data_IF_957543120135
#
_entry.id   IF_957543120135
#
_cell.length_a   1.000
_cell.length_b   1.000
_cell.length_c   1.000
_cell.angle_alpha   90.00
_cell.angle_beta   90.00
_cell.angle_gamma   90.00
#
_symmetry.space_group_name_H-M   'P 1'
#
loop_
_entity.id
_entity.type
_entity.pdbx_description
1 polymer ?
#
# COMPACT_ATOMS: atom_id res chain seq x y z
N UNK A 1 -9.86 70.57 33.65
CA UNK A 1 -9.71 71.25 32.23
C UNK A 1 -8.76 69.98 31.50
N UNK A 2 -8.20 69.47 32.06
CA UNK A 2 -7.12 68.41 31.42
C UNK A 2 -7.86 67.34 31.59
N UNK A 3 -8.34 66.52 32.63
CA UNK A 3 -9.30 65.31 32.52
C UNK A 3 -10.26 65.52 32.01
N UNK A 4 -11.02 66.44 31.69
CA UNK A 4 -12.09 66.09 30.48
C UNK A 4 -11.40 65.97 28.90
N UNK A 5 -10.46 66.59 28.32
CA UNK A 5 -9.43 66.29 27.41
C UNK A 5 -8.80 65.04 27.00
N UNK A 6 -8.18 64.66 28.40
CA UNK A 6 -7.79 62.82 28.36
C UNK A 6 -8.94 62.25 28.55
N UNK A 7 -10.09 62.24 28.96
CA UNK A 7 -11.09 61.40 28.44
C UNK A 7 -12.12 61.54 27.04
N UNK A 8 -11.89 62.19 26.89
CA UNK A 8 -12.18 62.26 25.05
C UNK A 8 -11.63 62.13 24.12
N UNK A 9 -10.01 61.96 24.81
CA UNK A 9 -9.24 61.59 23.45
C UNK A 9 -8.97 60.19 23.42
N UNK A 10 -9.25 59.40 24.88
CA UNK A 10 -9.63 58.08 25.22
C UNK A 10 -10.67 57.81 24.44
N UNK A 11 -12.22 58.32 24.57
CA UNK A 11 -13.10 57.69 23.94
C UNK A 11 -12.89 57.42 22.76
N UNK A 12 -12.37 59.11 21.53
CA UNK A 12 -12.32 58.95 20.39
C UNK A 12 -11.89 57.65 20.04
N UNK A 13 -10.54 57.64 20.76
CA UNK A 13 -9.79 56.19 20.30
C UNK A 13 -9.88 55.21 20.44
N UNK A 14 -10.77 54.90 21.42
CA UNK A 14 -11.36 53.56 21.47
C UNK A 14 -12.72 53.33 20.58
N UNK A 15 -13.48 54.53 19.86
CA UNK A 15 -14.52 54.46 19.25
C UNK A 15 -13.58 53.78 17.85
N UNK A 16 -12.75 54.81 17.75
CA UNK A 16 -12.03 54.52 15.72
C UNK A 16 -11.36 52.96 16.20
N UNK A 17 -10.78 51.96 17.07
CA UNK A 17 -9.82 51.26 17.56
C UNK A 17 -11.46 50.05 17.39
N UNK A 18 -12.23 50.53 18.07
CA UNK A 18 -13.72 49.40 17.84
C UNK A 18 -13.95 49.40 16.06
N UNK A 19 -14.03 50.23 15.75
CA UNK A 19 -14.60 50.58 14.07
C UNK A 19 -13.54 50.03 13.44
N UNK A 20 -12.52 49.75 13.69
CA UNK A 20 -11.20 49.69 13.02
C UNK A 20 -11.44 48.09 12.79
N UNK A 21 -11.19 47.72 14.31
CA UNK A 21 -11.29 46.07 14.45
C UNK A 21 -12.01 45.29 13.73
N UNK A 22 -13.74 45.94 14.06
CA UNK A 22 -14.95 45.59 13.00
C UNK A 22 -14.42 45.32 11.76
N UNK A 23 -14.33 46.30 11.21
CA UNK A 23 -14.34 46.58 9.84
C UNK A 23 -12.94 45.36 9.42
N UNK A 24 -11.77 45.36 10.07
CA UNK A 24 -10.47 44.38 9.69
C UNK A 24 -11.19 42.62 10.32
N UNK A 25 -11.94 42.84 11.29
CA UNK A 25 -12.85 41.60 11.03
C UNK A 25 -13.76 41.28 10.40
N UNK A 26 -14.20 41.68 9.95
CA UNK A 26 -15.55 41.65 9.02
C UNK A 26 -14.57 40.97 7.41
N UNK A 27 -13.45 41.84 6.87
CA UNK A 27 -12.89 41.57 5.65
C UNK A 27 -11.78 40.57 5.75
N UNK A 28 -11.67 40.10 6.85
CA UNK A 28 -10.72 38.65 7.19
C UNK A 28 -11.32 37.69 6.94
N UNK A 29 -12.70 37.86 7.72
CA UNK A 29 -13.59 36.28 7.54
C UNK A 29 -14.13 36.37 6.33
N UNK A 30 -14.41 37.67 5.57
CA UNK A 30 -15.30 37.31 4.16
C UNK A 30 -13.92 36.77 3.25
N UNK A 31 -12.50 37.21 3.50
CA UNK A 31 -11.12 36.43 1.98
C UNK A 31 -10.83 35.23 3.13
N UNK A 32 -11.65 34.87 4.46
CA UNK A 32 -11.35 33.37 4.80
C UNK A 32 -12.27 32.64 4.46
N UNK A 33 -13.44 33.15 4.10
CA UNK A 33 -14.85 32.64 3.76
C UNK A 33 -14.09 31.96 1.94
N UNK A 34 -13.95 33.08 1.42
CA UNK A 34 -13.35 32.61 -0.05
C UNK A 34 -12.55 32.13 -0.14
N UNK A 35 -11.89 31.88 0.60
CA UNK A 35 -10.03 30.98 0.22
C UNK A 35 -10.91 29.18 0.86
N UNK A 36 -11.41 29.50 1.82
CA UNK A 36 -11.96 28.15 2.26
C UNK A 36 -13.53 27.18 1.61
N UNK A 37 -13.83 28.28 0.87
CA UNK A 37 -15.59 27.54 0.63
C UNK A 37 -15.77 27.91 -0.74
N UNK A 38 -15.25 29.19 -1.49
CA UNK A 38 -15.40 29.84 -2.60
C UNK A 38 -14.25 29.47 -4.03
N UNK A 39 -12.99 29.48 -3.15
CA UNK A 39 -11.97 28.86 -4.18
C UNK A 39 -12.01 27.34 -4.46
N UNK A 40 -12.19 26.65 -3.91
CA UNK A 40 -12.23 24.95 -4.08
C UNK A 40 -13.38 24.70 -5.20
N UNK A 41 -14.52 25.16 -4.71
CA UNK A 41 -15.69 25.50 -5.78
C UNK A 41 -15.33 25.61 -7.25
N UNK A 42 -13.75 26.30 -7.46
CA UNK A 42 -13.53 26.70 -8.70
C UNK A 42 -12.44 25.62 -9.03
N UNK A 43 -12.00 24.37 -8.32
CA UNK A 43 -11.20 23.83 -9.03
C UNK A 43 -11.68 22.22 -9.72
N UNK A 44 -11.17 21.56 -10.08
CA UNK A 44 -11.69 20.38 -10.41
C UNK A 44 -11.77 19.26 -9.36
N UNK A 45 -12.01 18.16 -9.59
CA UNK A 45 -12.60 17.41 -8.20
C UNK A 45 -11.22 16.81 -7.57
N UNK A 46 -10.03 16.51 -8.51
CA UNK A 46 -8.61 16.33 -8.11
C UNK A 46 -7.99 17.45 -7.19
N UNK A 47 -8.08 18.04 -8.07
CA UNK A 47 -7.35 19.79 -7.58
C UNK A 47 -7.66 20.28 -6.08
N UNK A 48 -9.15 19.60 -6.39
CA UNK A 48 -9.89 20.32 -4.58
C UNK A 48 -9.63 19.57 -3.39
N UNK A 49 -9.08 17.67 -4.11
CA UNK A 49 -9.24 16.87 -2.99
C UNK A 49 -7.29 17.60 -2.62
N UNK A 50 -6.59 17.33 -3.46
CA UNK A 50 -5.31 17.90 -3.54
C UNK A 50 -4.99 19.06 -2.49
N UNK A 51 -6.20 20.22 -2.78
CA UNK A 51 -6.03 21.52 -2.25
C UNK A 51 -6.63 21.66 -0.75
N UNK A 52 -7.76 20.86 -0.04
CA UNK A 52 -8.13 20.80 0.80
C UNK A 52 -6.99 19.56 1.88
N UNK A 53 -6.26 18.73 1.42
CA UNK A 53 -5.80 18.13 2.20
C UNK A 53 -4.09 19.26 2.60
N UNK A 54 -3.69 20.09 1.42
CA UNK A 54 -2.55 21.15 1.73
C UNK A 54 -2.91 21.66 2.94
N UNK A 55 -4.50 22.59 2.67
CA UNK A 55 -5.13 23.22 3.53
C UNK A 55 -4.98 22.63 5.00
N UNK A 56 -5.43 21.53 5.35
CA UNK A 56 -5.69 20.60 6.11
C UNK A 56 -4.27 20.49 7.01
N UNK A 57 -2.67 19.85 5.79
CA UNK A 57 -1.53 20.06 6.77
C UNK A 57 -1.00 21.13 7.01
N UNK A 58 -1.32 22.09 6.54
CA UNK A 58 -0.95 23.79 6.73
C UNK A 58 -1.30 23.76 8.13
N UNK A 59 -2.97 23.91 8.55
CA UNK A 59 -3.44 23.97 9.58
C UNK A 59 -2.58 23.18 10.90
N UNK A 60 -2.52 22.00 10.67
CA UNK A 60 -1.92 21.17 11.81
C UNK A 60 -0.62 22.10 11.69
N UNK A 61 0.27 21.82 11.04
CA UNK A 61 1.72 22.97 11.09
C UNK A 61 1.43 24.00 11.85
N UNK A 62 0.81 24.67 11.39
CA UNK A 62 0.38 26.57 12.08
C UNK A 62 -0.28 25.95 13.91
N UNK A 63 -0.78 25.06 14.00
CA UNK A 63 -1.36 24.73 15.00
C UNK A 63 -0.05 24.28 16.39
N UNK A 64 0.66 23.13 15.17
CA UNK A 64 1.88 22.88 15.70
C UNK A 64 3.08 24.04 16.08
N UNK A 65 3.41 24.65 15.39
CA UNK A 65 3.92 25.87 15.95
C UNK A 65 3.82 26.81 16.66
N UNK A 66 2.11 26.73 17.08
CA UNK A 66 1.67 27.57 18.32
C UNK A 66 1.68 26.42 19.73
N UNK A 67 2.40 25.42 19.47
CA UNK A 67 1.86 24.23 20.63
C UNK A 67 0.90 24.05 20.98
N UNK A 68 -0.48 23.92 19.98
CA UNK A 68 -1.55 24.08 20.32
C UNK A 68 -2.31 22.73 19.89
N UNK A 69 -3.60 22.30 20.03
CA UNK A 69 -3.93 21.20 19.48
C UNK A 69 -5.60 21.84 19.12
N UNK A 70 -5.93 20.72 18.13
CA UNK A 70 -6.94 21.29 17.29
C UNK A 70 -8.13 22.12 18.16
N UNK A 71 -8.24 20.77 19.26
CA UNK A 71 -9.07 21.13 20.24
C UNK A 71 -8.84 22.34 21.11
N UNK A 72 -7.88 22.20 21.73
CA UNK A 72 -7.09 23.62 22.27
C UNK A 72 -7.89 25.44 21.64
N UNK A 73 -7.04 25.12 20.49
CA UNK A 73 -7.58 26.43 19.53
C UNK A 73 -9.09 26.84 19.44
N UNK A 74 -10.08 25.53 19.50
CA UNK A 74 -11.60 25.67 19.61
C UNK A 74 -11.88 25.95 20.89
N UNK A 75 -11.63 25.42 21.73
CA UNK A 75 -12.02 25.83 23.28
C UNK A 75 -11.97 26.81 23.52
N UNK A 76 -10.57 27.59 23.31
CA UNK A 76 -9.91 28.91 24.31
C UNK A 76 -10.28 29.65 23.08
N UNK A 77 -9.88 29.83 21.56
CA UNK A 77 -9.93 31.17 20.43
C UNK A 77 -11.28 31.12 19.88
N UNK A 78 -12.17 29.99 19.80
CA UNK A 78 -13.65 30.29 19.57
C UNK A 78 -14.97 30.19 20.58
N UNK A 79 -15.05 29.18 20.87
CA UNK A 79 -16.25 28.18 22.17
C UNK A 79 -15.99 29.64 23.17
N UNK A 80 -15.05 29.92 24.18
CA UNK A 80 -14.74 30.75 24.76
C UNK A 80 -15.32 32.40 24.99
N UNK A 81 -15.08 33.04 23.79
CA UNK A 81 -15.81 34.26 23.25
C UNK A 81 -16.95 33.71 23.38
N UNK A 82 -17.55 33.00 22.56
CA UNK A 82 -19.22 32.57 22.04
C UNK A 82 -19.70 32.41 23.50
N UNK A 83 -19.20 31.75 24.71
CA UNK A 83 -20.24 31.57 25.80
C UNK A 83 -19.93 33.29 26.51
N UNK A 84 -18.71 34.04 26.32
CA UNK A 84 -18.78 35.30 27.28
C UNK A 84 -19.90 35.80 26.28
N UNK A 85 -20.08 36.04 24.76
CA UNK A 85 -21.15 36.70 24.30
C UNK A 85 -22.14 36.48 24.40
N UNK A 86 -23.20 35.14 25.10
CA UNK A 86 -23.86 34.73 25.11
C UNK A 86 -24.35 34.82 26.40
N UNK A 87 -23.26 34.84 27.79
CA UNK A 87 -23.58 35.68 28.86
C UNK A 87 -24.19 37.45 28.93
N UNK A 88 -22.78 38.05 27.78
CA UNK A 88 -23.45 39.53 27.91
C UNK A 88 -24.54 39.56 27.75
N UNK A 89 -25.65 38.57 25.91
CA UNK A 89 -26.89 39.15 25.69
C UNK A 89 -27.83 38.65 27.37
N UNK A 90 -27.11 37.69 28.02
CA UNK A 90 -28.69 37.06 29.37
C UNK A 90 -28.45 38.09 30.36
N UNK A 91 -27.31 39.09 30.11
CA UNK A 91 -26.98 39.94 31.26
C UNK A 91 -27.91 41.34 30.80
N UNK A 92 -27.99 41.64 29.67
CA UNK A 92 -28.40 42.34 28.85
C UNK A 92 -30.40 42.05 28.65
N UNK A 93 -30.59 41.11 29.16
CA UNK A 93 -32.20 40.84 29.42
C UNK A 93 -32.69 41.69 30.86
N UNK A 94 -31.88 41.41 31.50
CA UNK A 94 -32.42 41.68 33.43
C UNK A 94 -32.55 43.28 33.39
N UNK A 95 -33.57 43.63 33.86
CA UNK A 95 -34.26 45.26 33.94
C UNK A 95 -33.57 45.77 34.77
N UNK A 96 -32.71 45.53 35.28
CA UNK A 96 -31.76 46.58 36.20
C UNK A 96 -30.17 47.33 35.57
N UNK A 97 -31.04 47.54 34.18
CA UNK A 97 -29.49 47.77 32.87
C UNK A 97 -28.77 49.16 33.41
N UNK A 98 -29.32 50.20 33.78
CA UNK A 98 -28.64 51.52 33.77
C UNK A 98 -27.33 51.65 34.35
N UNK A 99 -27.42 50.71 35.50
CA UNK A 99 -25.92 50.84 36.47
C UNK A 99 -24.50 49.35 35.65
N UNK A 100 -25.32 48.78 35.31
CA UNK A 100 -24.69 47.81 34.42
C UNK A 100 -23.98 47.86 33.16
N UNK A 101 -24.52 48.86 32.37
CA UNK A 101 -24.40 49.14 31.24
C UNK A 101 -22.30 49.66 31.04
N UNK A 102 -21.62 50.01 31.61
CA UNK A 102 -20.35 50.22 31.46
C UNK A 102 -19.55 49.11 31.20
N UNK A 103 -19.71 48.18 32.40
CA UNK A 103 -19.37 46.80 32.39
C UNK A 103 -19.57 46.16 31.41
N UNK A 104 -21.10 46.12 30.82
CA UNK A 104 -21.26 45.16 29.39
C UNK A 104 -20.47 45.74 28.31
N UNK A 105 -20.02 46.87 28.36
CA UNK A 105 -19.19 47.44 27.23
C UNK A 105 -17.92 47.20 27.39
N UNK A 106 -17.34 46.88 28.37
CA UNK A 106 -15.78 46.47 28.40
C UNK A 106 -15.83 45.01 28.31
N UNK A 107 -16.56 44.24 28.37
CA UNK A 107 -16.94 42.51 28.21
C UNK A 107 -17.27 42.45 26.98
N UNK A 108 -18.27 43.26 26.34
CA UNK A 108 -18.23 43.42 24.45
C UNK A 108 -16.58 43.66 24.32
N UNK A 109 -16.28 44.51 24.85
CA UNK A 109 -14.40 44.76 23.81
C UNK A 109 -13.93 43.52 24.36
N UNK A 110 -14.10 43.02 25.59
CA UNK A 110 -12.98 41.83 25.76
C UNK A 110 -13.36 40.60 25.17
N UNK A 111 -14.84 40.49 24.84
CA UNK A 111 -14.76 39.22 23.63
C UNK A 111 -14.58 39.32 22.53
N UNK A 112 -14.82 41.01 21.83
CA UNK A 112 -14.55 41.44 20.55
C UNK A 112 -12.68 40.80 20.50
N UNK A 113 -11.76 41.35 21.57
CA UNK A 113 -10.25 41.18 21.46
C UNK A 113 -9.84 39.53 21.37
N UNK A 114 -10.36 39.07 22.52
CA UNK A 114 -10.52 37.34 22.70
C UNK A 114 -10.31 36.55 21.59
N UNK A 115 -11.17 37.21 20.20
CA UNK A 115 -11.84 36.37 19.55
C UNK A 115 -10.58 37.02 18.19
N UNK A 116 -10.32 38.33 18.26
CA UNK A 116 -10.40 38.88 17.05
C UNK A 116 -8.27 38.52 16.84
N UNK A 117 -7.92 38.99 18.69
CA UNK A 117 -6.15 38.23 18.70
C UNK A 117 -5.87 37.16 18.20
N UNK A 118 -6.63 35.73 18.64
CA UNK A 118 -6.24 34.55 18.43
C UNK A 118 -6.44 34.38 17.29
N UNK A 119 -7.30 34.99 16.44
CA UNK A 119 -7.55 34.71 14.89
C UNK A 119 -6.66 35.21 13.75
N UNK A 120 -5.76 36.71 14.75
CA UNK A 120 -5.49 37.05 13.62
C UNK A 120 -3.89 36.67 13.70
N UNK A 121 -3.67 36.19 15.02
CA UNK A 121 -2.05 35.19 15.27
C UNK A 121 -2.16 34.28 15.11
N UNK A 122 -3.43 33.59 14.56
CA UNK A 122 -3.50 31.89 13.72
C UNK A 122 -2.83 32.07 12.20
N UNK A 123 -3.66 33.11 11.92
CA UNK A 123 -3.31 33.53 10.05
C UNK A 123 -2.51 34.16 10.24
N UNK A 124 -1.69 34.67 10.70
CA UNK A 124 -0.49 35.03 10.04
C UNK A 124 0.51 33.65 10.24
N UNK A 125 0.67 32.99 11.35
CA UNK A 125 1.46 31.34 11.34
C UNK A 125 0.90 30.58 10.16
N UNK A 126 -0.36 30.52 9.72
CA UNK A 126 -0.93 29.76 8.95
C UNK A 126 -0.37 30.45 7.35
N UNK A 127 -0.40 31.34 7.42
CA UNK A 127 -0.09 31.57 5.74
C UNK A 127 1.44 31.50 5.98
N UNK A 128 2.52 31.58 7.09
CA UNK A 128 3.58 31.74 7.32
C UNK A 128 4.34 30.32 6.55
N UNK A 129 3.40 29.45 7.37
CA UNK A 129 3.71 27.95 7.29
C UNK A 129 3.18 27.39 5.92
N UNK A 130 2.78 27.95 5.03
CA UNK A 130 2.12 27.09 3.69
C UNK A 130 3.48 27.23 2.93
N UNK A 131 4.69 27.63 2.44
CA UNK A 131 5.84 27.46 1.84
C UNK A 131 6.22 25.94 1.60
N UNK A 132 6.81 25.96 3.48
CA UNK A 132 6.86 24.92 4.37
C UNK A 132 6.30 23.67 4.26
N UNK A 133 5.18 23.68 3.79
CA UNK A 133 4.25 22.98 4.02
C UNK A 133 4.39 21.70 2.29
N UNK A 134 3.64 22.94 1.03
CA UNK A 134 4.05 22.68 0.35
C UNK A 134 5.70 22.09 -0.25
N UNK A 135 6.28 23.03 -0.13
CA UNK A 135 7.95 22.05 -0.23
C UNK A 135 8.32 20.72 0.64
N UNK A 136 7.78 20.49 2.11
CA UNK A 136 7.35 19.43 2.35
C UNK A 136 6.90 18.02 1.30
N UNK A 137 5.56 18.82 1.36
CA UNK A 137 4.66 17.41 0.18
C UNK A 137 5.87 17.52 -1.26
N UNK A 138 6.22 18.57 -1.75
CA UNK A 138 7.26 18.15 -2.74
C UNK A 138 7.97 17.06 -2.72
N UNK A 139 8.71 17.29 -1.75
CA UNK A 139 9.81 16.55 -1.27
C UNK A 139 9.51 15.10 -1.37
N UNK A 140 8.44 14.97 -0.27
CA UNK A 140 7.73 13.51 -0.31
C UNK A 140 7.68 12.97 -2.12
N UNK A 141 6.79 13.43 -2.88
CA UNK A 141 6.59 13.31 -3.92
C UNK A 141 7.41 13.05 -4.96
N UNK A 142 8.50 13.66 -4.69
CA UNK A 142 10.28 13.23 -5.41
C UNK A 142 10.31 12.28 -5.09
N UNK A 143 10.52 11.68 -3.83
CA UNK A 143 10.99 10.97 -3.32
C UNK A 143 10.35 9.43 -3.45
N UNK A 144 8.59 9.72 -3.48
CA UNK A 144 7.93 8.57 -3.86
C UNK A 144 8.36 8.28 -5.53
N UNK A 145 8.36 9.76 -6.19
CA UNK A 145 8.43 8.91 -7.80
C UNK A 145 10.11 8.43 -8.16
N UNK A 146 11.01 8.68 -7.44
CA UNK A 146 12.48 8.25 -7.13
C UNK A 146 12.61 6.76 -7.02
N UNK A 147 11.38 6.67 -6.22
CA UNK A 147 11.23 5.02 -5.78
C UNK A 147 11.06 4.55 -6.67
N UNK A 148 9.68 4.89 -7.21
CA UNK A 148 8.47 4.12 -8.39
C UNK A 148 9.37 4.03 -10.10
N UNK A 149 10.35 5.32 -9.82
CA UNK A 149 11.42 4.43 -11.04
C UNK A 149 12.18 3.75 -10.98
N UNK A 150 12.97 3.75 -9.67
CA UNK A 150 13.82 2.67 -8.99
C UNK A 150 13.13 1.09 -9.41
N UNK A 151 11.81 0.95 -8.85
CA UNK A 151 11.09 -0.62 -8.83
C UNK A 151 10.69 -0.58 -10.29
N UNK A 152 10.51 0.11 -11.08
CA UNK A 152 10.11 0.34 -12.42
C UNK A 152 10.80 -0.53 -13.42
N UNK A 153 11.97 -0.02 -13.34
CA UNK A 153 13.62 -0.45 -13.76
C UNK A 153 13.94 -1.62 -13.05
N UNK A 154 13.85 -1.72 -11.99
CA UNK A 154 14.39 -3.13 -11.16
C UNK A 154 13.07 -4.18 -12.03
N UNK A 155 11.83 -3.92 -11.93
CA UNK A 155 10.58 -5.03 -12.65
C UNK A 155 11.29 -5.14 -13.90
N UNK A 156 11.74 -4.22 -14.65
CA UNK A 156 11.64 -4.35 -16.11
C UNK A 156 13.07 -5.00 -16.61
N UNK A 157 14.19 -4.99 -15.76
CA UNK A 157 15.38 -5.69 -15.85
C UNK A 157 14.72 -7.11 -15.59
N UNK A 158 14.14 -7.61 -14.58
CA UNK A 158 13.94 -8.80 -13.69
C UNK A 158 13.08 -9.30 -14.79
N UNK A 159 12.10 -8.78 -15.43
CA UNK A 159 11.01 -9.43 -16.81
C UNK A 159 12.27 -10.50 -17.75
N UNK A 160 13.63 -9.65 -17.70
CA UNK A 160 14.40 -10.29 -19.02
C UNK A 160 15.92 -11.36 -18.24
N UNK A 161 16.09 -10.63 -17.49
CA UNK A 161 17.25 -11.04 -16.39
C UNK A 161 16.60 -12.12 -14.86
N UNK A 162 17.48 -13.08 -15.52
CA UNK A 162 17.65 -13.76 -13.67
C UNK A 162 18.78 -13.44 -12.80
N UNK A 163 18.48 -12.77 -11.12
CA UNK A 163 19.65 -12.50 -10.66
C UNK A 163 20.09 -13.39 -10.17
N UNK A 164 21.80 -13.42 -10.16
CA UNK A 164 22.02 -14.65 -9.09
C UNK A 164 21.78 -14.18 -7.46
N UNK A 165 21.90 -13.11 -6.86
CA UNK A 165 21.15 -12.74 -6.07
C UNK A 165 19.63 -12.61 -5.74
N UNK A 166 18.97 -13.18 -6.63
CA UNK A 166 17.64 -13.52 -5.94
C UNK A 166 17.42 -15.03 -5.64
N UNK A 167 16.30 -15.34 -4.30
CA UNK A 167 16.12 -16.57 -3.79
C UNK A 167 15.49 -17.57 -4.48
N UNK A 168 15.22 -17.38 -6.06
CA UNK A 168 15.06 -18.47 -6.61
C UNK A 168 15.43 -19.00 -7.85
N UNK A 169 17.31 -17.99 -7.70
CA UNK A 169 18.20 -18.30 -8.63
C UNK A 169 18.92 -19.52 -7.99
N UNK A 170 19.01 -20.07 -6.21
CA UNK A 170 19.31 -21.29 -6.45
C UNK A 170 18.50 -22.59 -6.38
N UNK A 171 17.02 -22.13 -6.49
CA UNK A 171 16.26 -23.23 -6.61
C UNK A 171 16.32 -23.80 -7.96
N UNK A 172 16.48 -22.84 -8.80
CA UNK A 172 16.31 -23.29 -10.46
C UNK A 172 17.76 -24.09 -10.52
N UNK A 173 19.04 -23.46 -10.01
CA UNK A 173 20.52 -24.41 -10.07
C UNK A 173 20.17 -25.73 -9.52
N UNK A 174 19.65 -25.67 -8.37
CA UNK A 174 19.71 -27.31 -7.14
C UNK A 174 18.52 -27.95 -8.41
N UNK A 175 17.20 -27.10 -9.32
CA UNK A 175 16.31 -28.53 -9.88
C UNK A 175 16.95 -28.76 -11.00
N UNK A 176 17.71 -27.92 -11.79
CA UNK A 176 18.95 -28.76 -12.38
C UNK A 176 19.78 -29.43 -12.03
N UNK A 177 20.20 -29.89 -11.30
CA UNK A 177 21.59 -30.30 -10.56
C UNK A 177 20.90 -31.61 -9.93
N UNK A 178 19.10 -31.84 -9.66
CA UNK A 178 18.13 -32.38 -9.36
C UNK A 178 18.24 -33.38 -10.56
N UNK A 179 18.00 -33.30 -11.53
CA UNK A 179 17.71 -33.80 -13.27
C UNK A 179 18.98 -34.38 -13.46
N UNK A 180 20.24 -33.85 -13.29
CA UNK A 180 21.58 -34.08 -13.79
C UNK A 180 22.01 -35.13 -12.88
N UNK A 181 21.55 -35.43 -11.45
CA UNK A 181 21.91 -36.78 -10.47
C UNK A 181 21.28 -37.72 -10.74
N UNK A 182 19.86 -37.43 -11.27
CA UNK A 182 18.88 -38.45 -11.89
C UNK A 182 19.33 -39.22 -13.17
N UNK A 183 19.80 -38.27 -14.24
CA UNK A 183 20.53 -39.06 -15.03
C UNK A 183 21.59 -39.55 -15.09
N UNK A 184 23.14 -39.22 -14.34
CA UNK A 184 23.57 -40.18 -13.57
C UNK A 184 23.31 -41.44 -13.44
N UNK A 185 22.66 -41.39 -12.08
CA UNK A 185 22.00 -42.38 -11.84
C UNK A 185 21.38 -43.72 -12.12
N UNK A 186 20.67 -43.26 -13.16
CA UNK A 186 20.17 -44.09 -14.79
C UNK A 186 21.22 -44.64 -15.39
N UNK A 187 22.63 -44.35 -14.93
CA UNK A 187 23.69 -44.91 -16.17
C UNK A 187 23.62 -44.82 -17.47
N UNK A 188 22.65 -43.47 -18.11
CA UNK A 188 22.65 -43.81 -19.13
C UNK A 188 21.09 -44.04 -20.03
N UNK A 189 20.41 -45.26 -19.06
CA UNK A 189 19.32 -45.92 -19.76
C UNK A 189 18.29 -45.35 -20.41
N UNK A 190 17.24 -45.58 -21.13
CA UNK A 190 16.18 -44.96 -21.55
C UNK A 190 15.05 -44.42 -20.53
N UNK A 191 14.73 -43.28 -20.60
CA UNK A 191 13.86 -42.77 -19.38
C UNK A 191 12.32 -41.63 -19.69
N UNK A 192 11.74 -41.35 -19.12
CA UNK A 192 10.22 -40.94 -19.68
C UNK A 192 10.39 -40.08 -17.96
N UNK A 193 9.63 -38.73 -18.00
CA UNK A 193 9.97 -37.63 -17.15
C UNK A 193 8.25 -37.51 -17.62
N UNK A 194 6.85 -37.70 -16.83
CA UNK A 194 5.52 -37.04 -17.33
C UNK A 194 5.59 -35.97 -16.24
N UNK A 195 4.83 -34.92 -16.91
CA UNK A 195 4.12 -33.83 -15.46
C UNK A 195 3.19 -33.57 -16.22
N UNK A 196 2.58 -33.52 -14.79
CA UNK A 196 0.82 -33.11 -14.85
C UNK A 196 0.75 -31.84 -14.17
N UNK A 197 -0.38 -30.54 -14.28
CA UNK A 197 -0.63 -29.75 -13.37
C UNK A 197 -2.19 -29.13 -13.99
N UNK A 198 -2.62 -28.66 -12.72
CA UNK A 198 -3.82 -28.31 -12.82
C UNK A 198 -3.53 -26.73 -13.39
N UNK A 199 -4.98 -25.87 -13.85
CA UNK A 199 -4.61 -24.44 -14.72
C UNK A 199 -4.25 -23.96 -13.05
N UNK A 200 -3.67 -22.86 -13.45
CA UNK A 200 -3.36 -21.80 -12.08
C UNK A 200 -1.65 -21.98 -11.80
N UNK A 201 -1.40 -21.25 -10.58
CA UNK A 201 0.21 -21.42 -10.34
C UNK A 201 0.41 -22.27 -10.62
N UNK A 202 1.05 -23.88 -10.25
CA UNK A 202 1.14 -24.71 -9.93
C UNK A 202 1.66 -25.07 -12.06
N UNK A 203 0.78 -24.65 -12.61
CA UNK A 203 1.35 -24.45 -14.32
C UNK A 203 2.58 -24.06 -14.17
N UNK A 204 2.77 -22.60 -14.35
CA UNK A 204 4.14 -22.03 -14.57
C UNK A 204 5.55 -22.92 -13.95
N UNK A 205 4.99 -23.47 -12.62
CA UNK A 205 6.16 -24.39 -11.74
C UNK A 205 6.83 -25.71 -12.73
N UNK A 206 5.34 -26.36 -12.81
CA UNK A 206 5.51 -27.52 -13.80
C UNK A 206 6.03 -27.33 -15.45
N UNK A 207 5.30 -26.52 -15.75
CA UNK A 207 6.20 -26.06 -17.33
C UNK A 207 7.93 -25.63 -17.48
N UNK A 208 7.99 -25.33 -16.03
CA UNK A 208 9.78 -24.50 -16.31
C UNK A 208 10.64 -26.27 -15.56
N UNK A 209 9.76 -27.09 -14.74
CA UNK A 209 10.04 -28.10 -14.34
C UNK A 209 10.59 -29.18 -15.21
N UNK A 210 9.04 -29.55 -16.29
CA UNK A 210 9.05 -30.31 -17.54
C UNK A 210 10.24 -29.66 -18.59
N UNK A 211 10.45 -28.23 -18.72
CA UNK A 211 11.47 -27.92 -19.22
C UNK A 211 12.88 -28.15 -19.52
N UNK A 212 13.51 -28.09 -17.86
CA UNK A 212 14.48 -28.63 -17.29
C UNK A 212 14.81 -29.96 -16.88
N UNK A 213 13.67 -31.13 -17.16
CA UNK A 213 14.12 -32.19 -17.25
C UNK A 213 14.17 -33.02 -18.41
N UNK A 214 13.48 -32.25 -19.35
CA UNK A 214 13.92 -32.59 -20.94
C UNK A 214 15.39 -32.30 -21.20
N UNK A 215 16.08 -30.72 -20.33
CA UNK A 215 16.97 -30.03 -21.24
C UNK A 215 18.47 -30.97 -20.28
N UNK A 216 18.07 -31.41 -19.04
CA UNK A 216 19.35 -32.02 -18.27
C UNK A 216 19.52 -33.51 -17.83
N UNK A 217 18.06 -33.72 -17.83
CA UNK A 217 17.98 -35.27 -17.75
C UNK A 217 18.28 -36.27 -18.65
N UNK A 218 18.36 -36.18 -20.09
CA UNK A 218 18.03 -36.59 -21.30
C UNK A 218 16.76 -37.07 -21.29
N UNK A 219 15.93 -37.54 -20.49
CA UNK A 219 14.58 -38.07 -20.78
C UNK A 219 13.74 -37.34 -21.76
N UNK A 220 12.92 -38.03 -22.19
CA UNK A 220 11.37 -38.10 -23.00
C UNK A 220 10.80 -36.95 -21.82
N UNK A 221 10.65 -36.53 -22.25
CA UNK A 221 9.30 -35.06 -21.09
C UNK A 221 8.24 -35.06 -22.12
N UNK A 222 7.20 -35.56 -21.02
CA UNK A 222 5.92 -34.83 -21.70
C UNK A 222 4.66 -34.04 -20.79
N UNK A 223 4.06 -33.05 -21.34
CA UNK A 223 3.71 -31.82 -20.63
C UNK A 223 4.48 -30.89 -19.80
N UNK A 224 3.88 -30.11 -18.92
CA UNK A 224 1.84 -30.17 -18.73
C UNK A 224 1.19 -29.84 -19.58
N UNK A 225 0.09 -30.68 -20.36
CA UNK A 225 -0.36 -30.32 -21.24
C UNK A 225 -1.57 -29.77 -20.38
N UNK A 226 -1.62 -28.29 -20.68
CA UNK A 226 -2.45 -27.49 -20.45
C UNK A 226 -4.36 -27.12 -21.60
N UNK A 227 -4.48 -28.04 -22.23
CA UNK A 227 -4.98 -28.25 -23.63
C UNK A 227 -6.61 -28.81 -22.75
N UNK A 228 -6.85 -29.01 -21.88
CA UNK A 228 -8.05 -29.84 -20.79
C UNK A 228 -9.24 -29.30 -22.31
N UNK A 229 -9.69 -28.72 -22.71
CA UNK A 229 -10.41 -28.70 -23.86
C UNK A 229 -10.39 -29.40 -24.76
N UNK A 230 -9.32 -29.69 -24.97
CA UNK A 230 -9.28 -30.93 -26.33
C UNK A 230 -9.36 -32.79 -26.05
N UNK A 231 -8.77 -32.89 -24.52
CA UNK A 231 -9.18 -33.91 -24.15
C UNK A 231 -9.25 -33.94 -22.45
N UNK A 232 -10.48 -34.05 -21.75
CA UNK A 232 -11.06 -34.21 -20.51
C UNK A 232 -10.22 -35.06 -19.25
N UNK A 233 -9.73 -36.15 -20.21
CA UNK A 233 -9.17 -37.10 -19.59
C UNK A 233 -7.42 -36.66 -18.83
N UNK A 234 -7.14 -35.40 -19.51
CA UNK A 234 -5.93 -34.75 -18.79
C UNK A 234 -5.70 -34.17 -17.66
N UNK A 235 -7.26 -33.54 -17.69
CA UNK A 235 -7.39 -32.83 -16.49
C UNK A 235 -7.96 -33.72 -15.09
N UNK A 236 -8.09 -34.87 -15.64
CA UNK A 236 -8.47 -35.88 -14.37
C UNK A 236 -7.03 -36.42 -13.81
N UNK A 237 -6.27 -36.53 -14.99
CA UNK A 237 -4.95 -37.34 -14.91
C UNK A 237 -4.01 -36.29 -13.77
N UNK A 238 -4.46 -34.36 -14.43
CA UNK A 238 -3.70 -33.21 -13.42
C UNK A 238 -4.24 -33.60 -11.79
N UNK A 239 -5.27 -33.59 -11.65
CA UNK A 239 -6.33 -33.45 -10.64
C UNK A 239 -6.43 -34.51 -9.62
N UNK A 240 -6.71 -35.47 -10.00
CA UNK A 240 -7.46 -37.03 -9.16
C UNK A 240 -5.65 -37.50 -8.65
N UNK A 241 -5.85 -37.74 -7.29
CA UNK A 241 -4.75 -38.07 -6.21
C UNK A 241 -3.90 -36.25 -5.87
N UNK A 242 -4.26 -35.64 -6.61
CA UNK A 242 -3.68 -34.32 -6.35
C UNK A 242 -3.07 -33.56 -4.99
N UNK A 243 -2.21 -33.13 -4.15
CA UNK A 243 -2.01 -32.34 -3.35
C UNK A 243 -1.70 -31.02 -3.58
N UNK A 244 -2.52 -29.78 -3.02
CA UNK A 244 -2.30 -28.45 -3.33
C UNK A 244 -1.26 -28.27 -3.33
N UNK A 245 -0.53 -28.13 -2.35
CA UNK A 245 0.85 -27.51 -1.93
C UNK A 245 2.00 -28.49 -1.73
N UNK A 246 1.85 -29.10 -2.87
CA UNK A 246 3.25 -30.41 -3.10
C UNK A 246 3.31 -30.74 -4.33
N UNK A 247 4.26 -31.71 -4.76
CA UNK A 247 4.39 -32.35 -6.17
C UNK A 247 4.26 -33.48 -5.57
N UNK A 248 3.04 -34.36 -6.01
CA UNK A 248 3.08 -35.86 -5.66
C UNK A 248 4.05 -36.58 -7.26
N UNK A 249 5.14 -37.50 -6.43
CA UNK A 249 6.00 -37.53 -7.40
C UNK A 249 5.51 -39.21 -7.13
N UNK A 250 5.43 -39.78 -8.78
CA UNK A 250 4.90 -40.79 -8.95
C UNK A 250 6.76 -41.98 -9.44
N UNK A 251 6.51 -43.07 -8.88
CA UNK A 251 7.96 -43.90 -9.09
C UNK A 251 7.77 -45.30 -8.78
N UNK A 252 8.45 -46.38 -9.60
CA UNK A 252 8.24 -47.06 -9.40
C UNK A 252 9.41 -47.82 -7.77
N UNK A 253 8.86 -48.89 -6.80
CA UNK A 253 9.32 -49.21 -5.41
C UNK A 253 10.65 -49.39 -5.54
N UNK A 254 11.25 -49.79 -6.40
CA UNK A 254 12.73 -50.04 -6.78
C UNK A 254 13.73 -49.69 -7.89
N UNK A 255 12.79 -48.07 -8.22
CA UNK A 255 13.67 -47.45 -8.77
C UNK A 255 14.70 -46.39 -8.06
N UNK A 256 15.95 -47.02 -7.55
CA UNK A 256 17.21 -46.09 -7.26
C UNK A 256 17.15 -45.03 -7.63
N UNK A 257 16.93 -44.70 -9.15
CA UNK A 257 17.17 -43.35 -9.46
C UNK A 257 16.47 -42.32 -9.25
N UNK A 258 15.24 -42.87 -9.29
CA UNK A 258 13.62 -42.02 -8.76
C UNK A 258 14.10 -41.56 -7.42
N UNK A 259 14.55 -42.37 -6.67
CA UNK A 259 14.81 -42.09 -5.48
C UNK A 259 15.38 -40.80 -4.99
N UNK A 260 16.79 -40.77 -5.46
CA UNK A 260 17.82 -40.00 -5.75
C UNK A 260 17.17 -38.27 -6.10
N UNK A 261 16.65 -38.70 -7.58
CA UNK A 261 15.56 -37.53 -7.97
C UNK A 261 14.67 -37.20 -6.39
N UNK A 262 13.89 -37.93 -6.24
CA UNK A 262 12.76 -37.77 -4.99
C UNK A 262 13.69 -36.49 -3.97
N UNK A 263 14.88 -37.30 -3.51
CA UNK A 263 15.49 -36.51 -2.23
C UNK A 263 15.95 -35.19 -3.13
N UNK A 264 16.66 -34.70 -3.77
CA UNK A 264 17.54 -33.93 -4.33
C UNK A 264 16.10 -32.59 -4.29
N UNK A 265 14.71 -33.17 -5.34
CA UNK A 265 13.87 -32.26 -5.59
C UNK A 265 13.12 -31.81 -3.88
N UNK A 266 12.87 -32.83 -3.18
CA UNK A 266 12.55 -32.84 -2.14
C UNK A 266 12.96 -31.63 -0.81
N UNK A 267 14.29 -31.04 -1.21
CA UNK A 267 15.27 -30.13 -0.52
C UNK A 267 14.63 -28.74 -1.29
N UNK A 268 14.13 -28.58 -2.65
CA UNK A 268 13.48 -27.40 -3.33
C UNK A 268 12.22 -27.03 -2.92
N UNK A 269 11.34 -28.19 -3.21
CA UNK A 269 9.80 -27.95 -2.98
C UNK A 269 9.22 -29.46 -2.64
N UNK A 270 7.69 -28.94 -1.30
CA UNK A 270 7.16 -30.11 -1.25
C UNK A 270 6.57 -31.21 -1.82
N UNK A 271 7.05 -32.02 -1.37
CA UNK A 271 6.92 -33.79 -2.16
C UNK A 271 6.32 -34.91 -1.41
N UNK A 272 5.31 -35.25 -1.89
CA UNK A 272 4.48 -36.79 -1.63
C UNK A 272 4.63 -37.93 -2.83
N UNK A 273 5.58 -38.82 -1.82
CA UNK A 273 5.41 -40.11 -2.67
C UNK A 273 4.55 -40.39 -2.97
N UNK A 274 4.53 -41.30 -3.98
CA UNK A 274 3.46 -42.22 -4.52
C UNK A 274 4.20 -43.24 -5.37
N UNK A 275 3.34 -44.46 -5.66
CA UNK A 275 4.13 -45.54 -6.36
C UNK A 275 3.16 -45.63 -7.42
N UNK A 276 2.38 -45.38 -7.73
CA UNK A 276 0.84 -45.49 -8.53
C UNK A 276 1.63 -44.68 -9.92
N UNK A 277 1.58 -45.72 -10.93
CA UNK A 277 2.57 -45.27 -12.20
C UNK A 277 1.20 -45.23 -13.11
N UNK A 278 1.58 -44.51 -14.45
CA UNK A 278 -0.08 -44.66 -14.82
C UNK A 278 -0.23 -45.91 -15.28
N UNK A 279 -1.17 -46.75 -15.90
CA UNK A 279 -1.66 -48.01 -16.19
C UNK A 279 -1.61 -47.79 -17.70
N UNK A 280 -1.75 -46.78 -18.29
CA UNK A 280 -1.60 -46.65 -19.96
C UNK A 280 -0.80 -45.32 -19.79
N UNK A 281 0.58 -45.81 -21.07
CA UNK A 281 1.46 -44.29 -21.21
C UNK A 281 0.09 -43.79 -22.02
N UNK A 282 0.10 -42.72 -22.24
CA UNK A 282 -0.77 -41.94 -23.03
C UNK A 282 0.22 -40.77 -24.27
N UNK A 283 1.83 -41.27 -23.97
CA UNK A 283 2.78 -40.44 -24.78
C UNK A 283 3.25 -42.14 -25.73
N UNK A 284 3.91 -41.74 -26.86
CA UNK A 284 4.45 -43.11 -27.48
C UNK A 284 5.91 -42.88 -27.85
N UNK A 285 6.75 -43.91 -27.61
CA UNK A 285 8.09 -44.07 -27.32
C UNK A 285 8.33 -44.41 -28.52
N UNK A 286 9.70 -43.92 -29.55
CA UNK A 286 10.32 -44.93 -30.23
C UNK A 286 11.19 -46.04 -29.36
N UNK A 287 11.36 -47.26 -30.18
CA UNK A 287 11.82 -48.70 -29.76
C UNK A 287 12.89 -48.64 -28.80
N UNK A 288 12.87 -48.70 -27.44
CA UNK A 288 13.75 -48.86 -26.97
C UNK A 288 14.13 -50.42 -26.24
N UNK A 289 15.37 -50.43 -26.37
CA UNK A 289 16.47 -51.92 -25.85
C UNK A 289 16.32 -51.59 -24.03
N UNK A 290 15.99 -52.42 -23.47
CA UNK A 290 15.94 -52.24 -21.96
C UNK A 290 14.65 -51.68 -20.84
N UNK A 291 15.04 -51.89 -20.28
CA UNK A 291 14.35 -51.30 -18.64
C UNK A 291 14.05 -49.42 -18.88
N UNK A 292 13.00 -48.92 -19.34
CA UNK A 292 12.16 -47.52 -19.57
C UNK A 292 12.17 -47.37 -18.12
N UNK A 293 12.91 -46.33 -17.59
CA UNK A 293 12.43 -45.84 -16.13
C UNK A 293 11.75 -44.40 -16.05
N UNK A 294 10.68 -44.24 -15.42
CA UNK A 294 9.11 -43.52 -15.59
C UNK A 294 8.97 -42.88 -14.00
N UNK A 295 9.15 -41.74 -14.62
CA UNK A 295 8.58 -40.53 -13.49
C UNK A 295 7.65 -40.00 -13.33
N UNK A 296 6.78 -39.95 -12.64
CA UNK A 296 5.75 -38.93 -13.17
C UNK A 296 5.37 -38.00 -11.92
N UNK A 297 5.28 -36.33 -12.26
CA UNK A 297 5.57 -35.94 -11.43
C UNK A 297 4.19 -34.88 -11.69
N UNK A 298 3.37 -34.93 -10.79
CA UNK A 298 2.09 -34.45 -10.29
C UNK A 298 2.19 -33.16 -9.48
N UNK A 299 2.23 -31.97 -10.04
CA UNK A 299 1.80 -30.92 -9.16
C UNK A 299 0.57 -30.07 -8.70
N UNK A 300 0.45 -29.75 -7.84
CA UNK A 300 -0.50 -28.93 -7.27
C UNK A 300 -1.26 -27.96 -7.55
N UNK A 301 -2.61 -27.48 -7.09
CA UNK A 301 -2.79 -25.51 -7.43
C UNK A 301 -1.40 -24.71 -7.02
N UNK A 302 -0.90 -25.13 -6.07
CA UNK A 302 -0.31 -24.16 -5.48
C UNK A 302 1.14 -24.51 -4.81
N UNK A 303 1.85 -25.64 -5.55
CA UNK A 303 3.25 -25.80 -5.06
C UNK A 303 3.89 -24.68 -4.93
N UNK A 304 4.74 -24.08 -4.33
CA UNK A 304 5.42 -23.48 -3.76
C UNK A 304 7.19 -23.86 -3.23
N UNK A 305 8.17 -23.32 -3.73
CA UNK A 305 9.44 -23.54 -3.28
C UNK A 305 9.54 -23.10 -1.68
N UNK A 306 10.65 -23.80 -1.40
CA UNK A 306 10.81 -24.04 0.22
C UNK A 306 11.41 -23.06 0.77
N UNK A 307 12.15 -22.20 -0.38
CA UNK A 307 12.45 -20.39 -0.04
C UNK A 307 10.91 -19.52 -0.03
N UNK A 308 9.50 -20.33 -0.45
CA UNK A 308 8.60 -19.13 -0.01
C UNK A 308 8.03 -19.20 1.38
N UNK A 309 8.81 -19.69 2.35
CA UNK A 309 7.89 -20.04 3.20
C UNK A 309 8.03 -18.70 4.51
#
# INVERSE_FOLDING_TARGET
MFDVFATLLLRAVRSAFVRLVLRYTFVTLAEILFAAVLFPLLLGSPERLHYYRAVARTWYAALAALSQTNLSFLAYSIIAPIIGFVVVLVLLRHPSQEAAMPQVKDLMVGVAAGLAVPLLIMATVFVWNIPKTIYNDHLALVALEGKNKTLSADLEWRKHSVSTTDPVFPNIIYLLQAFQIYRHAQGGAPCVVKVTAPRGRGAAMASMVAQFSSSVSGCFTFGPDMNFDLNPDLEKQATDGMVSDAIVFHAARDDKAADQLFMHLGNQTRLVRSFRLPSKPDYQLPPQKGRVYVVWLQFGANPKWNSER
#
